data_IF_175791035266
#
_entry.id   IF_175791035266
#
_cell.length_a   1.000
_cell.length_b   1.000
_cell.length_c   1.000
_cell.angle_alpha   90.00
_cell.angle_beta   90.00
_cell.angle_gamma   90.00
#
_symmetry.space_group_name_H-M   'P 1'
#
loop_
_entity.id
_entity.type
_entity.pdbx_description
1 polymer ?
#
# COMPACT_ATOMS: atom_id res chain seq x y z
N UNK A 1 9.02 0.93 -15.92
CA UNK A 1 10.06 0.57 -14.82
C UNK A 1 10.73 1.12 -15.30
N UNK A 2 11.79 1.37 -16.66
CA UNK A 2 12.64 3.10 -16.53
C UNK A 2 12.38 4.28 -16.05
N UNK A 3 10.77 4.66 -15.85
CA UNK A 3 10.56 6.08 -15.39
C UNK A 3 10.87 5.79 -13.61
N UNK A 4 11.11 4.64 -12.90
CA UNK A 4 11.03 4.39 -12.16
C UNK A 4 12.52 4.73 -11.43
N UNK A 5 12.96 4.03 -12.43
CA UNK A 5 14.77 3.78 -12.18
C UNK A 5 15.26 5.42 -12.58
N UNK A 6 14.37 5.78 -13.34
CA UNK A 6 15.38 7.68 -13.81
C UNK A 6 14.98 8.64 -12.77
N UNK A 7 13.77 8.07 -12.04
CA UNK A 7 13.30 9.02 -10.59
C UNK A 7 14.06 8.92 -9.56
N UNK A 8 14.56 7.26 -9.21
CA UNK A 8 15.28 7.08 -8.28
C UNK A 8 17.23 7.68 -8.34
N UNK A 9 17.49 7.34 -9.51
CA UNK A 9 18.67 8.09 -9.73
C UNK A 9 18.41 9.30 -9.61
N UNK A 10 18.05 10.36 -10.29
CA UNK A 10 18.06 11.70 -10.14
C UNK A 10 17.78 12.42 -8.50
N UNK A 11 16.91 11.58 -7.73
CA UNK A 11 16.74 11.48 -6.42
C UNK A 11 18.35 10.98 -5.82
N UNK A 12 19.14 10.49 -6.45
CA UNK A 12 20.09 10.23 -6.06
C UNK A 12 19.92 9.28 -4.86
N UNK A 13 18.99 7.94 -5.15
CA UNK A 13 18.75 7.10 -3.87
C UNK A 13 18.81 5.73 -4.31
N UNK A 14 19.05 5.26 -5.49
CA UNK A 14 19.27 4.14 -6.67
C UNK A 14 20.02 3.23 -5.79
N UNK A 15 20.80 3.22 -4.63
CA UNK A 15 21.55 2.09 -3.87
C UNK A 15 20.58 1.96 -2.83
N UNK A 16 19.92 2.85 -2.44
CA UNK A 16 19.09 2.41 -1.44
C UNK A 16 17.64 2.09 -1.74
N UNK A 17 17.22 1.70 -2.64
CA UNK A 17 16.29 1.30 -3.33
C UNK A 17 15.93 0.29 -4.27
N UNK A 18 14.40 -0.59 -4.49
CA UNK A 18 15.14 -1.91 -5.11
C UNK A 18 13.44 -1.93 -6.13
N UNK A 19 13.72 -2.07 -7.25
CA UNK A 19 12.43 -2.07 -8.44
C UNK A 19 11.91 -3.20 -8.62
N UNK A 20 10.64 -3.96 -8.49
CA UNK A 20 10.60 -5.30 -8.74
C UNK A 20 9.38 -5.01 -9.56
N UNK A 21 9.60 -5.56 -10.49
CA UNK A 21 8.89 -5.89 -12.08
C UNK A 21 8.19 -7.23 -11.57
N UNK A 22 6.82 -7.33 -11.31
CA UNK A 22 5.96 -8.48 -11.11
C UNK A 22 4.52 -8.42 -10.00
N UNK A 23 3.56 -9.41 -10.41
CA UNK A 23 2.13 -9.49 -9.45
C UNK A 23 3.05 -8.97 -8.07
N UNK A 24 2.11 -7.77 -7.25
CA UNK A 24 2.00 -7.49 -6.12
C UNK A 24 2.13 -8.84 -4.99
N UNK A 25 0.58 -9.53 -5.23
CA UNK A 25 0.52 -10.46 -4.36
C UNK A 25 1.72 -11.44 -4.06
N UNK A 26 1.96 -11.92 -5.03
CA UNK A 26 3.63 -12.46 -4.92
C UNK A 26 4.87 -11.63 -4.36
N UNK A 27 5.09 -10.96 -5.07
CA UNK A 27 6.19 -9.72 -4.65
C UNK A 27 5.90 -9.37 -2.59
N UNK A 28 4.94 -9.02 -2.35
CA UNK A 28 4.75 -8.19 -1.33
C UNK A 28 5.16 -9.82 -0.19
N UNK A 29 5.02 -10.78 -0.12
CA UNK A 29 5.48 -11.88 0.78
C UNK A 29 6.84 -12.13 0.66
N UNK A 30 7.80 -11.43 0.43
CA UNK A 30 9.28 -11.57 0.15
C UNK A 30 9.27 -10.20 0.52
N UNK A 31 8.65 -9.70 1.06
CA UNK A 31 9.51 -7.98 1.39
C UNK A 31 9.05 -8.41 2.96
N UNK A 32 9.84 -8.53 3.43
CA UNK A 32 10.40 -8.85 5.42
C UNK A 32 10.40 -7.50 6.48
N UNK A 33 11.18 -6.88 5.72
CA UNK A 33 11.84 -5.83 6.55
C UNK A 33 11.14 -4.41 6.35
N UNK A 34 9.53 -4.39 5.53
CA UNK A 34 9.33 -2.84 5.63
C UNK A 34 8.54 -2.97 6.67
N UNK A 35 8.49 -1.74 7.16
CA UNK A 35 7.80 -1.02 8.43
C UNK A 35 6.45 -0.25 7.67
N UNK A 36 6.51 -0.11 7.06
CA UNK A 36 4.77 0.42 6.04
C UNK A 36 5.06 0.51 4.51
N UNK A 37 4.13 0.17 4.49
CA UNK A 37 3.30 -0.49 2.56
C UNK A 37 2.56 1.17 2.29
N UNK A 38 3.24 1.70 1.56
CA UNK A 38 1.63 2.55 0.80
C UNK A 38 1.56 2.03 -0.74
N UNK A 39 -0.14 1.71 -0.52
CA UNK A 39 -0.99 1.31 -1.27
C UNK A 39 -2.09 1.58 -2.31
N UNK A 40 -1.45 2.24 -3.38
CA UNK A 40 -2.64 2.70 -4.56
C UNK A 40 -2.47 1.90 -5.42
N UNK A 41 -3.57 1.15 -5.43
CA UNK A 41 -4.09 0.07 -6.49
C UNK A 41 -4.65 0.82 -7.37
N UNK A 42 -5.20 0.37 -8.50
CA UNK A 42 -6.47 0.76 -9.66
C UNK A 42 -7.77 1.01 -9.21
N UNK A 43 -8.50 1.68 -9.26
CA UNK A 43 -10.06 1.94 -8.61
C UNK A 43 -10.93 0.84 -8.51
N UNK A 44 -10.49 -0.46 -9.44
CA UNK A 44 -11.30 -1.59 -9.53
C UNK A 44 -10.58 -2.73 -8.42
N UNK A 45 -9.93 -2.40 -7.71
CA UNK A 45 -9.04 -3.34 -6.63
C UNK A 45 -9.91 -3.54 -5.48
N UNK A 46 -10.09 -4.71 -5.44
CA UNK A 46 -10.62 -5.29 -4.37
C UNK A 46 -10.31 -6.32 -3.08
N UNK A 47 -9.40 -7.01 -3.73
CA UNK A 47 -8.73 -7.56 -3.05
C UNK A 47 -7.49 -7.19 -2.02
N UNK A 48 -8.38 -6.52 -1.40
CA UNK A 48 -7.45 -4.92 0.07
C UNK A 48 -7.10 -6.20 1.69
N UNK A 49 -8.26 -6.89 1.89
CA UNK A 49 -7.84 -7.77 2.99
C UNK A 49 -7.05 -8.86 2.51
N UNK A 50 -6.69 -9.68 1.10
CA UNK A 50 -5.85 -10.54 0.70
C UNK A 50 -4.09 -9.53 1.09
N UNK A 51 -3.86 -8.21 0.29
CA UNK A 51 -3.20 -7.36 0.20
C UNK A 51 -2.60 -7.09 1.87
N UNK A 52 -3.72 -6.91 2.81
CA UNK A 52 -3.24 -6.50 4.35
C UNK A 52 -2.59 -7.95 4.79
N UNK A 53 -3.15 -8.95 4.51
CA UNK A 53 -2.69 -10.00 4.84
C UNK A 53 -1.39 -10.91 4.41
N UNK A 54 -1.07 -10.45 2.97
CA UNK A 54 0.50 -10.83 2.77
C UNK A 54 1.60 -9.89 3.10
N UNK A 55 1.04 -8.83 3.49
CA UNK A 55 2.28 -7.69 4.38
C UNK A 55 2.82 -8.22 5.66
N UNK A 56 4.06 -7.68 5.95
CA UNK A 56 4.60 -7.74 7.28
C UNK A 56 4.85 -6.86 8.01
N UNK A 57 4.18 -5.29 6.87
CA UNK A 57 4.33 -4.18 8.08
C UNK A 57 3.44 -3.85 8.55
N UNK A 58 3.66 -3.47 9.49
CA UNK A 58 2.44 -2.81 10.50
C UNK A 58 1.72 -1.89 10.50
N UNK A 59 2.27 -1.05 9.14
CA UNK A 59 1.22 0.38 8.87
C UNK A 59 0.82 0.57 7.39
N UNK A 60 -0.33 0.36 6.95
CA UNK A 60 -0.50 0.58 5.42
C UNK A 60 -1.21 1.89 5.17
N UNK A 61 -0.84 2.36 4.12
CA UNK A 61 -1.44 3.79 3.83
C UNK A 61 -2.24 3.32 2.44
N UNK A 62 -3.67 3.37 2.53
CA UNK A 62 -3.89 2.87 1.40
C UNK A 62 -5.07 3.88 0.82
N UNK A 63 -4.87 4.17 -0.47
CA UNK A 63 -5.38 4.95 -1.40
C UNK A 63 -6.83 4.78 -2.03
N UNK A 64 -7.63 4.46 -1.89
CA UNK A 64 -8.53 4.41 -3.11
C UNK A 64 -10.07 5.54 -3.17
N UNK A 65 -11.26 5.02 -4.72
CA UNK A 65 -12.01 6.00 -4.55
C UNK A 65 -13.23 5.84 -3.40
N UNK A 66 -13.11 5.10 -2.35
CA UNK A 66 -13.57 4.80 -1.22
C UNK A 66 -13.37 5.15 0.39
N UNK A 67 -14.53 4.73 1.21
CA UNK A 67 -13.73 4.48 2.45
C UNK A 67 -13.32 3.20 2.43
N UNK A 68 -11.86 2.80 3.13
CA UNK A 68 -11.85 1.38 3.01
C UNK A 68 -11.95 1.07 4.76
N UNK A 69 -12.53 0.09 5.92
CA UNK A 69 -12.61 -0.56 7.02
C UNK A 69 -13.44 0.34 7.85
N UNK A 70 -14.16 0.85 7.31
CA UNK A 70 -14.87 1.13 7.97
C UNK A 70 -15.98 0.32 8.49
N UNK A 71 -17.34 0.53 9.84
CA UNK A 71 -18.39 -0.42 10.25
C UNK A 71 -18.73 -1.03 9.22
N UNK A 72 -18.93 -0.82 8.24
CA UNK A 72 -19.50 -1.97 7.22
C UNK A 72 -18.69 -2.80 6.46
N UNK A 73 -17.24 -2.19 6.69
CA UNK A 73 -16.57 -3.59 5.86
C UNK A 73 -15.04 -3.54 7.00
N UNK A 74 -15.04 -3.84 7.94
CA UNK A 74 -13.52 -3.83 8.64
C UNK A 74 -12.71 -4.80 8.08
N UNK A 75 -11.28 -4.79 8.30
CA UNK A 75 -10.52 -5.73 7.87
C UNK A 75 -10.01 -6.64 8.74
N UNK A 76 -9.83 -8.25 9.27
CA UNK A 76 -9.56 -8.86 10.18
C UNK A 76 -8.24 -8.46 10.43
N UNK A 77 -7.95 -8.07 11.62
CA UNK A 77 -6.60 -8.17 12.49
C UNK A 77 -6.13 -6.57 12.12
N UNK A 78 -6.50 -5.89 11.22
CA UNK A 78 -6.81 -4.00 10.68
C UNK A 78 -7.23 -3.15 11.87
N UNK A 79 -6.95 -2.26 12.11
CA UNK A 79 -7.62 -1.36 13.06
C UNK A 79 -7.24 0.06 11.89
N UNK A 80 -8.53 0.77 11.82
CA UNK A 80 -8.27 2.26 10.86
C UNK A 80 -8.03 3.16 11.94
N UNK A 81 -6.86 3.53 11.96
CA UNK A 81 -6.69 4.60 12.57
C UNK A 81 -6.78 6.23 12.23
N UNK A 82 -6.94 6.34 11.03
CA UNK A 82 -7.23 7.40 10.48
C UNK A 82 -8.09 7.49 8.85
N UNK A 83 -8.87 8.55 8.36
CA UNK A 83 -9.19 8.35 7.04
C UNK A 83 -9.05 9.86 7.12
N UNK A 84 -8.72 10.26 5.50
CA UNK A 84 -8.44 11.57 4.78
C UNK A 84 -9.14 11.83 3.51
N UNK A 85 -10.03 12.59 2.93
CA UNK A 85 -10.66 12.78 1.64
C UNK A 85 -10.01 14.08 0.88
N UNK A 86 -9.13 13.42 -0.02
CA UNK A 86 -9.07 14.58 -0.94
C UNK A 86 -9.72 14.84 -2.30
N UNK A 87 -10.46 15.29 -2.11
CA UNK A 87 -10.96 15.84 -3.68
C UNK A 87 -11.96 13.70 -3.55
N UNK A 88 -12.13 13.43 -4.66
CA UNK A 88 -12.07 11.62 -4.95
C UNK A 88 -11.29 10.37 -4.48
N UNK A 89 -10.42 11.30 -3.94
CA UNK A 89 -9.62 9.69 -3.34
C UNK A 89 -9.35 10.19 -1.73
N UNK A 90 -9.76 8.67 -1.30
CA UNK A 90 -9.43 8.46 -0.12
C UNK A 90 -8.46 7.91 0.47
N UNK A 91 -7.86 8.74 1.67
CA UNK A 91 -6.69 8.12 2.03
C UNK A 91 -6.90 7.69 3.28
N UNK A 92 -6.75 6.42 3.75
CA UNK A 92 -6.85 5.29 4.83
C UNK A 92 -5.69 4.67 5.73
N UNK A 93 -5.14 4.96 7.11
CA UNK A 93 -4.15 4.55 7.69
C UNK A 93 -5.14 3.36 8.53
N UNK A 94 -4.50 2.30 7.86
CA UNK A 94 -4.56 0.74 8.90
C UNK A 94 -3.50 1.07 9.35
N UNK A 95 -3.76 -0.46 10.41
CA UNK A 95 -2.61 -0.23 11.90
C UNK A 95 -2.87 -1.74 12.87
N UNK A 96 -1.95 -2.69 12.39
CA UNK A 96 -2.15 -3.97 13.43
C UNK A 96 -1.62 -4.17 14.72
#
# INVERSE_FOLDING_TARGET
VEVLRENLETLGIADRATVIRGDVMTSLRNVTDATLVLADPPYDFVAWQELLDATLADLVVAESDRELGGADAPFAGWTQVRVKRYGRAFVTFLQR
#
